data_IF_697941544996
#
_entry.id   IF_697941544996
#
_cell.length_a   1.000
_cell.length_b   1.000
_cell.length_c   1.000
_cell.angle_alpha   90.00
_cell.angle_beta   90.00
_cell.angle_gamma   90.00
#
_symmetry.space_group_name_H-M   'P 1'
#
loop_
_entity.id
_entity.type
_entity.pdbx_description
1 polymer ?
#
# COMPACT_ATOMS: atom_id res chain seq x y z
N UNK A 1 63.16 11.29 3.91
CA UNK A 1 62.07 10.70 3.23
C UNK A 1 60.83 10.16 4.21
N UNK A 2 59.86 11.51 4.18
CA UNK A 2 58.72 10.89 4.54
C UNK A 2 57.65 11.96 4.06
N UNK A 3 57.23 11.79 2.29
CA UNK A 3 56.13 12.68 2.35
C UNK A 3 54.91 11.90 1.38
N UNK A 4 55.26 10.19 1.47
CA UNK A 4 54.58 9.70 0.65
C UNK A 4 53.74 8.87 1.50
N UNK A 5 53.09 8.92 2.84
CA UNK A 5 52.37 8.43 3.54
C UNK A 5 51.31 9.26 3.79
N UNK A 6 50.91 10.78 3.66
CA UNK A 6 50.20 11.84 3.99
C UNK A 6 48.90 11.71 3.10
N UNK A 7 48.98 10.61 1.84
CA UNK A 7 48.30 10.85 0.67
C UNK A 7 47.14 9.34 0.61
N UNK A 8 47.83 8.31 1.42
CA UNK A 8 46.72 6.98 1.72
C UNK A 8 45.91 7.20 2.56
N UNK A 9 45.53 7.76 3.77
CA UNK A 9 44.44 7.90 4.54
C UNK A 9 42.94 8.78 3.91
N UNK A 10 43.49 9.95 3.19
CA UNK A 10 42.06 10.48 2.49
C UNK A 10 41.74 9.66 1.29
N UNK A 11 42.19 8.73 0.81
CA UNK A 11 41.69 8.06 -0.13
C UNK A 11 40.94 6.44 0.46
N UNK A 12 40.91 6.27 2.01
CA UNK A 12 40.17 5.45 2.26
C UNK A 12 38.87 5.90 3.29
N UNK A 13 38.52 7.33 3.09
CA UNK A 13 37.52 7.61 3.82
C UNK A 13 36.67 7.82 2.54
N UNK A 14 36.64 7.70 0.88
CA UNK A 14 35.82 7.63 0.36
C UNK A 14 34.69 6.58 0.04
N UNK A 15 34.96 5.22 0.61
CA UNK A 15 34.49 3.80 0.13
C UNK A 15 33.28 3.50 1.34
N UNK A 16 32.70 4.52 2.08
CA UNK A 16 32.35 4.36 3.14
C UNK A 16 30.28 4.82 2.65
N UNK A 17 30.77 5.33 2.13
CA UNK A 17 29.17 5.79 1.49
C UNK A 17 28.00 5.39 0.51
N UNK A 18 27.87 4.06 0.56
CA UNK A 18 26.59 3.62 -0.07
C UNK A 18 25.53 3.27 0.96
N UNK A 19 25.32 4.31 1.48
CA UNK A 19 23.91 3.96 2.42
C UNK A 19 22.73 4.57 1.33
N UNK A 20 22.16 3.19 0.57
CA UNK A 20 21.42 2.78 0.29
C UNK A 20 19.68 3.41 1.14
N UNK A 21 19.53 4.52 0.45
CA UNK A 21 18.33 5.21 0.95
C UNK A 21 16.90 4.44 0.64
N UNK A 22 16.84 3.58 1.75
CA UNK A 22 15.59 3.20 1.44
C UNK A 22 14.02 4.45 1.41
N UNK A 23 13.55 4.34 0.47
CA UNK A 23 12.82 5.23 0.37
C UNK A 23 11.58 4.94 0.87
N UNK A 24 10.93 6.00 2.22
CA UNK A 24 9.67 6.01 2.90
C UNK A 24 9.15 5.86 1.85
N UNK A 25 7.83 4.64 1.94
CA UNK A 25 6.75 4.92 1.36
C UNK A 25 6.40 6.35 0.81
N UNK A 26 6.39 6.17 -0.82
CA UNK A 26 6.15 7.69 -1.30
C UNK A 26 4.74 8.09 -0.85
N UNK A 27 4.62 8.85 -0.27
CA UNK A 27 3.49 9.38 0.19
C UNK A 27 2.94 10.46 -0.70
N UNK A 28 2.87 10.73 -2.16
CA UNK A 28 2.41 11.58 -2.81
C UNK A 28 2.43 12.78 -2.34
N UNK A 29 3.34 14.07 -1.84
CA UNK A 29 2.87 15.35 -1.13
C UNK A 29 2.09 16.01 -2.17
N UNK A 30 1.73 15.54 -3.41
CA UNK A 30 1.17 16.32 -4.22
C UNK A 30 -0.38 16.11 -4.07
N UNK A 31 -0.46 15.06 -2.87
CA UNK A 31 -2.02 14.85 -2.79
C UNK A 31 -2.75 15.61 -1.69
N UNK A 32 -1.82 16.40 -1.16
CA UNK A 32 -2.05 17.43 0.29
C UNK A 32 -2.75 18.29 -0.47
N UNK A 33 -4.41 18.30 -0.15
CA UNK A 33 -4.79 19.20 -0.52
C UNK A 33 -5.96 19.02 -1.79
N UNK A 34 -6.16 17.94 -2.14
CA UNK A 34 -7.35 17.21 -2.82
C UNK A 34 -8.42 16.54 -1.81
N UNK A 35 -9.95 17.37 -1.73
CA UNK A 35 -10.75 16.30 -0.77
C UNK A 35 -11.04 15.40 -1.59
N UNK A 36 -10.60 14.09 -0.85
CA UNK A 36 -10.38 12.69 -0.83
C UNK A 36 -12.70 12.70 -1.06
N UNK A 37 -12.69 12.26 -1.89
CA UNK A 37 -14.64 11.79 -1.46
C UNK A 37 -14.67 10.67 -1.06
N UNK A 38 -15.53 11.12 0.19
CA UNK A 38 -15.78 9.81 0.79
C UNK A 38 -17.15 9.69 1.15
N UNK A 39 -17.66 8.28 1.15
CA UNK A 39 -19.09 8.23 0.85
C UNK A 39 -19.20 6.81 1.81
N UNK A 40 -20.18 7.26 2.60
CA UNK A 40 -20.51 6.44 3.85
C UNK A 40 -21.72 5.21 2.89
N UNK A 41 -21.62 3.96 3.69
CA UNK A 41 -22.69 2.82 3.36
C UNK A 41 -22.80 1.59 3.86
N UNK A 42 -23.06 0.72 3.65
CA UNK A 42 -23.26 -0.75 4.15
C UNK A 42 -23.18 -1.57 3.49
N UNK A 43 -21.97 -2.99 4.23
CA UNK A 43 -21.78 -3.95 3.33
C UNK A 43 -22.99 -5.04 3.23
N UNK A 44 -23.28 -4.63 1.78
CA UNK A 44 -24.72 -6.21 1.51
C UNK A 44 -23.90 -7.12 1.32
N UNK A 45 -23.02 -7.43 1.35
CA UNK A 45 -22.23 -8.82 0.69
C UNK A 45 -20.67 -9.00 0.76
N UNK A 46 -20.14 -10.13 1.05
CA UNK A 46 -18.75 -10.41 0.67
C UNK A 46 -18.53 -11.79 0.22
N UNK A 47 -17.44 -11.15 -0.97
CA UNK A 47 -16.83 -12.50 -1.45
C UNK A 47 -15.36 -12.90 -1.53
N UNK A 48 -14.69 -14.60 -1.09
CA UNK A 48 -13.32 -14.22 -0.80
C UNK A 48 -12.96 -14.47 -2.18
N UNK A 49 -12.00 -13.79 -2.74
CA UNK A 49 -11.07 -13.68 -3.81
C UNK A 49 -9.32 -13.65 -3.74
N UNK A 50 -8.72 -14.55 -5.09
CA UNK A 50 -7.42 -14.59 -4.84
C UNK A 50 -6.60 -13.49 -6.02
N UNK A 51 -5.94 -12.91 -5.27
CA UNK A 51 -5.35 -12.00 -6.74
C UNK A 51 -4.21 -12.34 -7.20
N UNK A 52 -3.97 -12.54 -8.28
CA UNK A 52 -2.64 -12.81 -8.84
C UNK A 52 -1.76 -11.45 -9.70
N UNK A 53 -1.08 -11.49 -8.65
CA UNK A 53 0.24 -10.36 -9.52
C UNK A 53 0.81 -11.22 -10.71
N UNK A 54 0.15 -10.42 -11.88
CA UNK A 54 1.16 -10.39 -13.17
C UNK A 54 2.84 -10.31 -12.61
N UNK A 55 3.51 -10.72 -12.57
CA UNK A 55 5.28 -10.30 -12.92
C UNK A 55 5.43 -9.99 -14.13
N UNK A 56 5.82 -8.87 -14.89
CA UNK A 56 5.81 -8.17 -15.74
C UNK A 56 7.46 -9.24 -16.18
N UNK A 57 7.41 -10.51 -16.97
CA UNK A 57 8.39 -10.84 -17.47
C UNK A 57 10.05 -9.76 -18.05
N UNK A 58 10.77 -9.83 -16.70
CA UNK A 58 11.92 -9.77 -16.89
C UNK A 58 12.64 -9.09 -15.82
N UNK A 59 12.92 -10.43 -15.02
CA UNK A 59 14.09 -9.74 -14.12
C UNK A 59 14.73 -10.97 -13.52
N UNK A 60 16.36 -11.21 -13.77
CA UNK A 60 17.26 -12.04 -12.98
C UNK A 60 16.60 -11.69 -11.39
N UNK A 61 16.25 -12.81 -11.28
CA UNK A 61 15.59 -12.97 -10.06
C UNK A 61 16.66 -12.77 -8.40
N UNK A 62 17.20 -11.89 -7.86
CA UNK A 62 17.97 -11.50 -7.03
C UNK A 62 17.97 -12.59 -5.42
N UNK A 63 18.86 -13.44 -5.32
CA UNK A 63 18.29 -14.33 -4.29
C UNK A 63 17.79 -13.40 -3.39
N UNK A 64 16.82 -14.05 -2.29
CA UNK A 64 15.82 -14.01 -1.62
C UNK A 64 14.75 -12.84 -1.83
N UNK A 65 14.67 -12.55 -3.35
CA UNK A 65 13.23 -11.93 -3.85
C UNK A 65 11.78 -12.92 -3.55
N UNK A 66 11.42 -13.55 -2.57
CA UNK A 66 10.29 -14.65 -2.37
C UNK A 66 9.39 -13.74 -3.18
N UNK A 67 8.87 -14.35 -4.10
CA UNK A 67 7.73 -13.82 -4.63
C UNK A 67 6.38 -14.25 -4.05
N UNK A 68 5.95 -13.12 -3.49
CA UNK A 68 4.51 -13.00 -2.93
C UNK A 68 3.90 -13.67 -3.71
N UNK A 69 3.21 -14.73 -3.60
CA UNK A 69 2.17 -15.83 -3.84
C UNK A 69 0.87 -14.51 -4.10
N UNK A 70 0.06 -14.96 -5.38
CA UNK A 70 -0.84 -14.14 -5.08
C UNK A 70 -1.66 -13.56 -3.65
N UNK A 71 -1.73 -12.42 -2.99
CA UNK A 71 -2.64 -12.65 -2.31
C UNK A 71 -3.93 -12.56 -2.11
N UNK A 72 -4.40 -13.27 -0.85
CA UNK A 72 -5.88 -13.30 -0.35
C UNK A 72 -6.71 -11.87 -0.13
N UNK A 73 -7.76 -12.28 -0.40
CA UNK A 73 -8.49 -10.86 0.10
C UNK A 73 -10.17 -11.09 -0.02
N UNK A 74 -10.77 -9.96 0.05
CA UNK A 74 -11.90 -10.41 -0.14
C UNK A 74 -12.63 -8.68 -0.83
N UNK A 75 -14.13 -9.17 -1.61
CA UNK A 75 -14.21 -8.67 -2.57
C UNK A 75 -15.76 -7.71 -2.07
N UNK A 76 -15.81 -6.32 -1.49
CA UNK A 76 -17.14 -5.93 -0.36
C UNK A 76 -18.16 -5.51 -1.62
N UNK A 77 -18.98 -5.92 -1.60
CA UNK A 77 -20.07 -4.96 -2.03
C UNK A 77 -20.97 -4.06 -1.17
N UNK A 78 -21.16 -3.26 -1.31
CA UNK A 78 -21.73 -1.82 -0.77
C UNK A 78 -22.71 -0.93 -0.79
N UNK A 79 -24.26 -0.85 -0.60
CA UNK A 79 -25.16 0.39 -0.49
C UNK A 79 -24.83 1.17 0.03
N UNK A 80 -24.20 2.14 -0.79
CA UNK A 80 -23.98 3.86 -0.44
C UNK A 80 -25.45 4.15 0.10
N UNK A 81 -25.20 5.38 1.11
CA UNK A 81 -25.85 5.69 1.57
C UNK A 81 -27.13 6.66 0.59
N UNK A 82 -26.46 7.24 -0.43
CA UNK A 82 -27.42 7.57 -1.83
C UNK A 82 -28.06 6.35 -2.78
N UNK A 83 -28.02 5.32 -2.43
CA UNK A 83 -28.70 4.56 -2.76
C UNK A 83 -27.75 3.66 -4.24
N UNK A 84 -26.34 4.00 -4.56
CA UNK A 84 -25.32 3.48 -5.38
C UNK A 84 -24.53 2.13 -4.44
N UNK A 85 -24.38 1.30 -5.67
CA UNK A 85 -23.82 0.35 -5.69
C UNK A 85 -22.55 0.02 -5.76
N UNK A 86 -21.57 0.36 -5.15
CA UNK A 86 -19.62 0.09 -5.47
C UNK A 86 -19.42 -1.29 -4.95
N UNK A 87 -18.69 -2.21 -5.60
CA UNK A 87 -17.62 -3.00 -5.02
C UNK A 87 -16.35 -2.66 -5.16
N UNK A 88 -15.50 -3.16 -3.89
CA UNK A 88 -14.41 -2.82 -3.53
C UNK A 88 -13.31 -3.86 -3.56
N UNK A 89 -12.76 -4.27 -4.23
CA UNK A 89 -11.70 -5.75 -3.86
C UNK A 89 -10.49 -4.82 -2.64
N UNK A 90 -10.35 -5.73 -1.34
CA UNK A 90 -9.65 -5.42 -0.40
C UNK A 90 -8.69 -6.82 0.15
N UNK A 91 -7.25 -6.57 0.74
CA UNK A 91 -6.61 -7.66 1.03
C UNK A 91 -7.26 -8.41 2.68
N UNK A 92 -6.78 -9.20 2.88
CA UNK A 92 -7.25 -10.10 3.70
C UNK A 92 -7.28 -9.49 5.54
N UNK A 93 -6.43 -8.86 5.39
CA UNK A 93 -5.90 -7.72 6.50
C UNK A 93 -7.19 -7.39 7.43
N UNK A 94 -8.29 -6.51 6.63
CA UNK A 94 -9.18 -6.18 7.13
C UNK A 94 -10.42 -6.80 6.31
N UNK A 95 -10.76 -7.79 8.19
CA UNK A 95 -11.63 -8.20 8.12
C UNK A 95 -13.11 -7.76 8.64
N UNK A 96 -13.85 -7.10 7.25
CA UNK A 96 -15.35 -6.55 7.50
C UNK A 96 -16.42 -7.43 7.67
N UNK A 97 -17.51 -6.70 8.08
CA UNK A 97 -18.49 -8.07 8.36
C UNK A 97 -19.79 -7.71 7.23
N UNK A 98 -20.89 -8.46 7.42
CA UNK A 98 -21.68 -8.21 6.28
C UNK A 98 -22.85 -7.70 7.28
N UNK A 99 -23.65 -6.20 6.89
CA UNK A 99 -24.36 -5.03 7.60
C UNK A 99 -23.17 -4.44 8.54
N UNK A 100 -21.71 -4.63 8.29
CA UNK A 100 -21.37 -3.17 9.30
C UNK A 100 -21.39 -2.18 8.00
N UNK A 101 -21.22 -1.13 8.66
CA UNK A 101 -20.87 0.23 8.58
C UNK A 101 -19.64 0.72 7.95
N UNK A 102 -19.56 1.09 6.96
CA UNK A 102 -18.12 1.77 6.05
C UNK A 102 -18.00 2.86 5.39
N UNK A 103 -17.21 3.53 5.66
CA UNK A 103 -16.58 4.54 4.68
C UNK A 103 -15.95 4.50 3.30
N UNK A 104 -16.05 4.58 2.33
CA UNK A 104 -15.60 4.12 0.98
C UNK A 104 -15.20 5.59 0.28
N UNK A 105 -13.29 5.23 0.39
CA UNK A 105 -12.52 6.50 0.28
C UNK A 105 -12.22 5.97 -1.18
N UNK A 106 -12.70 7.18 -2.27
CA UNK A 106 -11.95 7.49 -3.64
C UNK A 106 -10.47 7.98 -3.31
N UNK A 107 -10.04 8.05 -4.76
CA UNK A 107 -8.60 8.53 -4.94
C UNK A 107 -7.91 7.28 -5.90
N UNK A 108 -6.51 7.97 -6.21
CA UNK A 108 -5.53 6.61 -6.54
C UNK A 108 -5.84 5.21 -6.33
N UNK A 109 -5.84 5.00 -4.99
CA UNK A 109 -6.38 3.76 -4.18
C UNK A 109 -7.43 3.67 -3.41
N UNK A 110 -8.34 2.93 -4.08
CA UNK A 110 -9.86 3.10 -3.37
C UNK A 110 -9.49 2.12 -2.22
N UNK A 111 -10.27 2.78 -0.99
CA UNK A 111 -9.89 1.70 0.53
C UNK A 111 -11.05 1.92 0.95
N UNK A 112 -11.67 0.49 1.48
CA UNK A 112 -12.60 0.80 2.54
C UNK A 112 -12.67 0.83 3.87
N UNK A 113 -13.34 1.37 4.68
CA UNK A 113 -13.00 1.45 6.25
C UNK A 113 -14.27 1.62 7.04
N UNK A 114 -13.83 0.65 8.30
CA UNK A 114 -15.07 1.00 9.56
C UNK A 114 -15.34 2.08 9.85
N UNK A 115 -16.68 2.18 9.47
CA UNK A 115 -17.20 3.54 10.32
C UNK A 115 -17.55 3.54 11.60
N UNK A 116 -16.58 3.66 12.88
CA UNK A 116 -16.86 3.41 13.88
C UNK A 116 -17.69 5.07 14.77
N UNK A 117 -18.56 5.77 13.86
CA UNK A 117 -18.85 6.86 14.37
C UNK A 117 -20.19 6.83 15.25
N UNK A 118 -20.36 5.06 15.63
CA UNK A 118 -21.62 4.85 16.80
C UNK A 118 -21.17 4.23 18.19
N UNK A 119 -19.68 4.97 18.53
CA UNK A 119 -18.93 4.84 20.23
C UNK A 119 -18.78 5.96 20.63
N UNK A 120 -19.64 7.34 20.36
CA UNK A 120 -19.19 8.10 21.70
C UNK A 120 -20.44 8.73 22.45
#
# INVERSE_FOLDING_TARGET
MPKLIWSFGLFFCLLLSACKSITPSEYDVAEVGKLKKVASGVIISKQPVKFHSKSPNNSRVAPGSEYIDGGQGYVYVIKLNNGTIVSVAQSEDLKLKIKQRVLVVYGKHTRVLPDDSSNS
#
